data_IF_819929710202
#
_entry.id   IF_819929710202
#
_cell.length_a   1.000
_cell.length_b   1.000
_cell.length_c   1.000
_cell.angle_alpha   90.00
_cell.angle_beta   90.00
_cell.angle_gamma   90.00
#
_symmetry.space_group_name_H-M   'P 1'
#
loop_
_entity.id
_entity.type
_entity.pdbx_description
1 polymer ?
#
# COMPACT_ATOMS: atom_id res chain seq x y z
N UNK A 1 -11.67 7.17 -4.44
CA UNK A 1 -11.00 6.00 -5.27
C UNK A 1 -11.29 5.41 -6.01
N UNK A 2 -10.47 5.33 -7.01
CA UNK A 2 -11.04 4.62 -8.02
C UNK A 2 -10.15 3.16 -7.75
N UNK A 3 -11.74 2.47 -8.34
CA UNK A 3 -11.61 0.71 -8.41
C UNK A 3 -10.94 0.38 -9.50
N UNK A 4 -10.01 -0.89 -9.15
CA UNK A 4 -9.44 -1.45 -10.80
C UNK A 4 -10.56 -1.88 -11.50
N UNK A 5 -11.86 -2.36 -11.31
CA UNK A 5 -12.75 -2.36 -12.28
C UNK A 5 -13.08 -1.36 -12.88
N UNK A 6 -13.31 0.13 -12.38
CA UNK A 6 -13.34 1.47 -13.03
C UNK A 6 -11.97 1.41 -13.91
N UNK A 7 -11.15 1.88 -13.61
CA UNK A 7 -9.56 1.90 -14.57
C UNK A 7 -9.69 1.06 -15.51
N UNK A 8 -10.59 -0.76 -15.58
CA UNK A 8 -10.35 -1.55 -16.25
C UNK A 8 -11.16 -1.43 -17.19
N UNK A 9 -12.48 -0.92 -17.11
CA UNK A 9 -13.38 -0.41 -17.68
C UNK A 9 -13.42 0.85 -18.56
N UNK A 10 -12.42 0.93 -19.14
CA UNK A 10 -12.32 2.48 -19.95
C UNK A 10 -12.36 1.92 -21.34
N UNK A 11 -13.29 2.83 -21.94
CA UNK A 11 -13.79 2.46 -23.32
C UNK A 11 -12.60 3.62 -24.36
N UNK A 12 -12.28 4.55 -23.92
CA UNK A 12 -12.25 5.82 -23.98
C UNK A 12 -10.80 6.24 -24.33
N UNK A 13 -9.97 7.18 -25.09
CA UNK A 13 -9.03 7.64 -25.29
C UNK A 13 -8.51 7.92 -23.62
N UNK A 14 -7.05 7.70 -22.98
CA UNK A 14 -6.77 8.20 -21.75
C UNK A 14 -6.79 9.44 -21.16
N UNK A 15 -6.79 10.14 -21.95
CA UNK A 15 -6.86 11.52 -21.68
C UNK A 15 -9.24 11.90 -21.14
N UNK A 16 -9.35 11.64 -21.84
CA UNK A 16 -10.33 11.62 -21.85
C UNK A 16 -11.41 10.94 -20.66
N UNK A 17 -10.80 10.06 -20.24
CA UNK A 17 -11.15 9.04 -19.02
C UNK A 17 -10.30 9.75 -17.51
N UNK A 18 -9.29 10.30 -17.78
CA UNK A 18 -9.06 11.53 -17.51
C UNK A 18 -9.94 12.67 -16.92
N UNK A 19 -10.35 12.99 -17.69
CA UNK A 19 -11.07 14.46 -17.53
C UNK A 19 -12.98 14.17 -17.08
N UNK A 20 -13.09 12.85 -17.61
CA UNK A 20 -14.37 12.56 -16.50
C UNK A 20 -13.93 11.72 -15.59
N UNK A 21 -12.82 11.03 -15.04
CA UNK A 21 -13.00 10.97 -13.80
C UNK A 21 -12.58 12.19 -12.64
N UNK A 22 -11.84 13.12 -13.20
CA UNK A 22 -11.95 14.21 -12.07
C UNK A 22 -13.58 15.32 -12.09
N UNK A 23 -14.32 14.95 -13.06
CA UNK A 23 -15.60 15.41 -13.16
C UNK A 23 -16.14 14.90 -11.84
N UNK A 24 -16.01 13.59 -11.37
CA UNK A 24 -16.61 12.80 -10.33
C UNK A 24 -16.74 13.65 -9.07
N UNK A 25 -15.60 14.51 -9.01
CA UNK A 25 -15.35 15.53 -7.61
C UNK A 25 -15.18 16.67 -8.22
N UNK A 26 -16.95 17.80 -8.04
CA UNK A 26 -16.59 18.71 -8.35
C UNK A 26 -15.84 19.94 -7.48
N UNK A 27 -15.35 19.65 -6.93
CA UNK A 27 -14.59 20.33 -5.96
C UNK A 27 -13.21 20.09 -5.89
N UNK A 28 -12.81 19.23 -6.95
CA UNK A 28 -11.33 19.14 -7.92
C UNK A 28 -11.61 19.62 -8.83
N UNK A 29 -12.60 19.24 -9.72
CA UNK A 29 -13.00 19.75 -11.17
C UNK A 29 -12.74 21.10 -11.23
N UNK A 30 -13.63 22.32 -10.19
CA UNK A 30 -13.38 23.59 -9.72
C UNK A 30 -11.86 23.70 -9.79
N UNK A 31 -11.18 23.40 -8.82
CA UNK A 31 -9.99 23.50 -8.63
C UNK A 31 -9.03 23.37 -9.97
N UNK A 32 -9.37 22.72 -10.89
CA UNK A 32 -8.44 22.36 -11.87
C UNK A 32 -8.86 23.24 -13.24
N UNK A 33 -10.26 23.85 -12.90
CA UNK A 33 -10.38 24.85 -13.87
C UNK A 33 -10.09 25.61 -15.00
N UNK A 34 -8.98 26.08 -15.19
CA UNK A 34 -7.69 26.73 -15.55
C UNK A 34 -6.78 26.32 -15.32
N UNK A 35 -6.16 24.68 -14.95
CA UNK A 35 -4.82 24.05 -15.21
C UNK A 35 -4.69 23.34 -16.32
N UNK A 36 -3.48 23.61 -17.04
CA UNK A 36 -3.15 22.82 -18.07
C UNK A 36 -2.52 21.85 -17.95
N UNK A 37 -2.50 20.32 -18.55
CA UNK A 37 -1.61 19.53 -18.91
C UNK A 37 -0.55 19.71 -19.27
N UNK A 38 0.90 19.28 -18.41
CA UNK A 38 2.03 19.50 -18.91
C UNK A 38 2.32 18.55 -19.88
N UNK A 39 3.45 18.46 -20.95
CA UNK A 39 3.14 17.78 -22.51
C UNK A 39 1.77 17.26 -23.06
N UNK A 40 0.55 17.92 -22.49
CA UNK A 40 -1.20 17.25 -23.06
C UNK A 40 -0.77 15.76 -23.07
N UNK A 41 0.24 14.79 -22.00
CA UNK A 41 0.30 13.75 -21.84
C UNK A 41 -0.59 13.33 -20.09
N UNK A 42 -1.08 12.20 -20.23
CA UNK A 42 -1.39 11.22 -19.13
C UNK A 42 -0.99 9.96 -19.06
N UNK A 43 -0.42 9.53 -17.91
CA UNK A 43 -0.15 8.15 -17.84
C UNK A 43 -1.19 7.18 -16.85
N UNK A 44 -1.02 5.98 -17.38
CA UNK A 44 -1.62 5.03 -16.68
C UNK A 44 -0.61 3.66 -16.48
N UNK A 45 -1.13 3.63 -15.18
CA UNK A 45 0.08 2.43 -14.67
C UNK A 45 -1.33 1.48 -13.77
N UNK A 46 -1.44 0.10 -14.29
CA UNK A 46 -2.00 -0.82 -13.60
C UNK A 46 -1.34 -1.65 -13.04
N UNK A 47 -1.87 -2.76 -12.70
CA UNK A 47 -1.18 -4.07 -11.61
C UNK A 47 0.04 -3.56 -10.84
N UNK A 48 0.40 -2.58 -10.24
CA UNK A 48 1.41 -2.26 -9.57
C UNK A 48 1.63 -2.53 -8.10
N UNK A 49 0.63 -3.74 -7.78
CA UNK A 49 0.71 -4.62 -5.93
C UNK A 49 1.54 -5.75 -6.34
N UNK A 50 2.80 -5.80 -5.95
CA UNK A 50 3.34 -7.10 -6.16
C UNK A 50 4.01 -7.44 -5.19
N UNK A 51 5.00 -8.65 -5.05
CA UNK A 51 5.48 -9.09 -3.88
C UNK A 51 6.32 -9.93 -4.16
N UNK A 52 7.96 -10.19 -4.10
CA UNK A 52 8.62 -11.21 -4.53
C UNK A 52 8.50 -12.33 -3.30
N UNK A 53 9.34 -13.47 -3.48
CA UNK A 53 8.95 -14.69 -2.51
C UNK A 53 10.53 -14.37 -1.52
N UNK A 54 11.32 -13.95 -2.21
CA UNK A 54 12.51 -13.86 -1.20
C UNK A 54 13.40 -12.40 -1.58
N UNK A 55 14.01 -11.77 -1.19
CA UNK A 55 14.70 -10.28 -0.99
C UNK A 55 16.04 -10.81 -1.40
N UNK A 56 16.94 -11.54 -0.50
CA UNK A 56 17.83 -12.41 -0.92
C UNK A 56 17.93 -13.41 -1.70
N UNK A 57 19.70 -13.56 -2.36
CA UNK A 57 19.48 -14.85 -2.91
C UNK A 57 21.70 -14.76 -3.64
N UNK A 58 21.93 -15.63 -3.58
CA UNK A 58 23.30 -15.84 -4.03
C UNK A 58 23.86 -14.68 -4.80
N UNK A 59 24.59 -13.98 -4.41
CA UNK A 59 25.54 -12.51 -5.05
C UNK A 59 24.29 -11.50 -5.09
N UNK A 60 23.10 -11.75 -4.42
CA UNK A 60 22.17 -10.38 -4.80
C UNK A 60 21.28 -10.16 -3.98
N UNK A 61 20.84 -8.94 -4.18
CA UNK A 61 19.58 -8.32 -3.15
C UNK A 61 18.47 -7.45 -3.74
N UNK A 62 17.59 -7.61 -3.34
CA UNK A 62 16.37 -6.54 -3.92
C UNK A 62 16.15 -5.59 -2.46
N UNK A 63 15.63 -4.42 -2.80
CA UNK A 63 15.30 -3.08 -2.18
C UNK A 63 14.34 -2.90 -3.03
N UNK A 64 13.68 -1.80 -2.26
CA UNK A 64 12.27 -0.84 -2.47
C UNK A 64 11.63 -2.16 -3.29
N UNK A 65 10.92 -1.45 -4.42
CA UNK A 65 10.01 -1.24 -5.46
C UNK A 65 10.62 -3.05 -5.83
N UNK A 66 11.88 -3.35 -6.15
CA UNK A 66 12.52 -4.87 -6.81
C UNK A 66 11.99 -5.68 -5.78
N UNK A 67 11.52 -6.02 -4.38
CA UNK A 67 11.04 -6.68 -3.47
C UNK A 67 9.64 -6.69 -3.85
N UNK A 68 9.46 -5.88 -3.42
CA UNK A 68 7.87 -5.50 -3.41
C UNK A 68 7.07 -3.76 -3.41
N UNK A 69 6.20 -3.73 -4.23
CA UNK A 69 5.38 -2.32 -4.14
C UNK A 69 4.09 -2.23 -3.92
N UNK A 70 3.53 -1.82 -2.70
CA UNK A 70 2.22 -1.83 -2.22
C UNK A 70 1.79 -0.25 -2.98
N UNK A 71 0.11 -0.56 -3.04
CA UNK A 71 -0.66 0.82 -3.87
C UNK A 71 -0.35 1.95 -2.44
N UNK A 72 0.01 3.32 -3.42
CA UNK A 72 0.59 4.75 -3.04
C UNK A 72 -0.02 5.02 -2.50
N UNK A 73 -1.51 4.34 -1.63
CA UNK A 73 -2.43 5.29 -0.89
C UNK A 73 -1.30 5.74 0.47
N UNK A 74 -0.92 5.51 0.94
CA UNK A 74 -0.12 5.90 2.25
C UNK A 74 1.38 7.02 1.94
N UNK A 75 1.64 6.68 0.62
CA UNK A 75 2.90 7.30 0.05
C UNK A 75 4.25 6.90 0.69
N UNK A 76 3.88 5.92 1.07
CA UNK A 76 5.11 4.98 2.34
C UNK A 76 5.96 4.12 1.09
N UNK A 77 5.98 4.25 -0.25
CA UNK A 77 6.79 3.35 -1.30
C UNK A 77 8.75 4.43 -1.02
N UNK A 78 8.93 5.59 -1.10
CA UNK A 78 9.83 5.98 -1.05
C UNK A 78 10.84 5.69 0.40
N UNK A 79 10.17 5.45 1.73
CA UNK A 79 10.49 5.19 2.76
C UNK A 79 10.99 4.05 2.88
N UNK A 80 9.58 2.75 2.62
CA UNK A 80 10.30 1.86 2.34
C UNK A 80 11.54 1.06 1.50
N UNK A 81 12.08 1.86 0.45
CA UNK A 81 12.99 2.08 -0.67
C UNK A 81 13.99 2.43 0.32
N UNK A 82 13.84 3.48 1.11
CA UNK A 82 15.31 3.83 1.33
C UNK A 82 15.88 3.23 2.71
N UNK A 83 15.00 2.62 3.76
CA UNK A 83 14.79 2.10 4.97
C UNK A 83 15.62 0.52 4.56
N UNK A 84 14.93 -0.06 3.13
CA UNK A 84 15.41 -1.38 2.05
C UNK A 84 16.79 -1.21 1.95
N UNK A 85 17.37 0.16 1.23
CA UNK A 85 19.00 0.20 0.88
C UNK A 85 19.39 0.45 2.11
N UNK A 86 19.01 1.14 3.20
CA UNK A 86 19.85 0.51 4.40
C UNK A 86 20.59 -0.58 4.97
N UNK A 87 19.51 -1.26 5.43
CA UNK A 87 19.59 -2.64 5.81
C UNK A 87 20.44 -3.24 4.75
N UNK A 88 19.96 -3.24 3.45
CA UNK A 88 20.55 -4.14 2.06
C UNK A 88 22.40 -3.37 2.46
N UNK A 89 22.55 -2.78 2.56
CA UNK A 89 24.25 -2.03 2.59
C UNK A 89 24.40 -2.90 3.95
N UNK A 90 23.83 -2.24 5.16
CA UNK A 90 24.91 -3.45 6.16
C UNK A 90 24.60 -4.85 5.79
N UNK A 91 23.43 -5.28 5.05
CA UNK A 91 24.19 -6.70 4.44
C UNK A 91 25.51 -7.11 3.98
N UNK A 92 25.28 -6.29 2.84
CA UNK A 92 26.36 -6.12 2.14
C UNK A 92 27.79 -5.92 3.01
N UNK A 93 28.44 -4.86 3.47
CA UNK A 93 29.11 -5.02 4.88
C UNK A 93 29.41 -6.12 5.34
N UNK A 94 28.11 -6.63 6.22
CA UNK A 94 28.71 -7.99 6.87
C UNK A 94 28.88 -9.10 5.57
N UNK A 95 28.71 -9.12 4.32
CA UNK A 95 29.18 -10.28 3.30
C UNK A 95 30.23 -9.95 2.71
N UNK A 96 30.95 -8.85 3.04
CA UNK A 96 32.34 -8.44 2.61
C UNK A 96 33.23 -8.47 3.46
N UNK A 97 32.88 -7.96 5.07
CA UNK A 97 34.25 -7.84 6.50
C UNK A 97 33.71 -9.13 7.34
N UNK A 98 32.94 -9.36 7.11
CA UNK A 98 32.20 -10.91 8.49
C UNK A 98 31.82 -12.03 7.37
N UNK A 99 32.53 -12.50 6.65
CA UNK A 99 31.41 -13.47 6.05
C UNK A 99 30.97 -14.96 6.76
N UNK A 100 31.23 -15.32 7.60
CA UNK A 100 30.65 -15.91 9.14
C UNK A 100 29.73 -15.91 9.29
N UNK A 101 28.89 -14.64 9.70
CA UNK A 101 27.78 -13.91 9.81
C UNK A 101 27.14 -14.05 8.76
N UNK A 102 27.30 -13.99 7.61
CA UNK A 102 26.34 -13.49 6.40
C UNK A 102 24.99 -14.45 6.30
N UNK A 103 25.04 -15.54 7.22
CA UNK A 103 23.76 -16.42 6.90
C UNK A 103 22.75 -15.83 7.62
N UNK A 104 22.77 -15.49 8.84
CA UNK A 104 22.21 -14.95 10.06
C UNK A 104 21.55 -13.26 9.59
N UNK A 105 22.59 -12.45 9.40
CA UNK A 105 22.01 -11.20 8.45
C UNK A 105 21.34 -11.52 7.20
N UNK A 106 21.62 -12.17 6.35
CA UNK A 106 20.49 -12.98 5.21
C UNK A 106 19.15 -13.17 6.30
N UNK A 107 19.06 -13.63 6.65
CA UNK A 107 17.35 -14.16 7.91
C UNK A 107 17.18 -13.05 8.36
N UNK A 108 17.90 -12.55 9.00
CA UNK A 108 17.50 -11.23 9.65
C UNK A 108 16.84 -9.58 8.87
N UNK A 109 17.82 -10.05 7.23
CA UNK A 109 16.82 -8.88 6.41
C UNK A 109 15.62 -9.24 5.63
N UNK A 110 15.76 -10.87 5.21
CA UNK A 110 14.41 -11.14 4.83
C UNK A 110 13.05 -11.31 5.86
N UNK A 111 13.81 -11.39 7.01
CA UNK A 111 12.67 -10.80 8.14
C UNK A 111 12.20 -9.36 8.13
N UNK A 112 12.69 -8.60 8.01
CA UNK A 112 12.57 -7.30 8.28
C UNK A 112 12.16 -6.81 7.00
N UNK A 113 12.45 -7.47 5.70
CA UNK A 113 11.51 -7.26 4.54
C UNK A 113 10.07 -8.04 4.47
N UNK A 114 9.83 -8.54 4.99
CA UNK A 114 8.56 -9.06 5.12
C UNK A 114 7.75 -8.42 6.10
N UNK A 115 7.85 -7.53 6.80
CA UNK A 115 7.38 -7.45 8.46
C UNK A 115 6.52 -5.97 7.64
N UNK A 116 7.23 -5.11 7.11
CA UNK A 116 6.83 -3.68 6.79
C UNK A 116 5.65 -3.78 5.59
N UNK A 117 6.01 -4.56 4.59
CA UNK A 117 4.93 -4.98 3.38
C UNK A 117 3.69 -5.52 3.83
N UNK A 118 3.57 -6.55 5.12
CA UNK A 118 2.68 -7.42 5.59
C UNK A 118 1.97 -6.28 6.55
N UNK A 119 2.03 -5.08 7.61
CA UNK A 119 1.80 -4.05 8.03
C UNK A 119 1.04 -3.01 7.39
N UNK A 120 1.43 -2.73 6.52
CA UNK A 120 0.96 -1.93 5.43
C UNK A 120 -0.57 -2.35 4.74
N UNK A 121 -0.08 -3.71 4.08
CA UNK A 121 -1.23 -4.03 3.39
C UNK A 121 -2.20 -4.42 4.03
N UNK A 122 -2.02 -5.10 5.37
CA UNK A 122 -2.99 -5.19 6.30
C UNK A 122 -4.27 -4.34 6.53
N UNK A 123 -3.72 -2.86 6.85
CA UNK A 123 -4.31 -1.63 6.71
C UNK A 123 -5.31 -1.36 4.85
N UNK A 124 -4.39 -1.14 4.19
CA UNK A 124 -4.53 -0.87 2.63
C UNK A 124 -5.73 -1.52 2.30
N UNK A 125 -5.96 -2.74 2.19
CA UNK A 125 -6.59 -3.85 1.82
C UNK A 125 -8.36 -3.03 2.55
N UNK A 126 -7.72 -3.14 4.28
CA UNK A 126 -8.93 -2.67 5.20
C UNK A 126 -9.72 -2.11 5.20
N UNK A 127 -8.67 -0.72 4.56
CA UNK A 127 -9.64 0.57 4.54
C UNK A 127 -10.61 0.85 3.67
N UNK A 128 -10.71 -0.24 3.25
CA UNK A 128 -12.00 -0.22 1.83
C UNK A 128 -13.15 -1.17 3.05
N UNK A 129 -13.35 -1.29 3.70
CA UNK A 129 -14.45 -1.45 5.04
C UNK A 129 -14.89 -0.06 5.24
N UNK A 130 -16.17 -0.07 5.33
CA UNK A 130 -16.84 0.90 5.39
C UNK A 130 -16.13 1.22 7.39
N UNK A 131 -16.33 0.09 7.91
CA UNK A 131 -16.35 0.35 9.33
C UNK A 131 -15.44 0.44 9.52
N UNK A 132 -13.69 0.16 9.15
CA UNK A 132 -12.29 0.66 8.85
C UNK A 132 -12.51 2.53 8.25
N UNK A 133 -12.95 2.14 7.22
CA UNK A 133 -12.64 4.03 6.52
C UNK A 133 -13.67 4.87 7.64
N UNK A 134 -14.70 4.55 8.38
CA UNK A 134 -15.42 5.59 9.65
C UNK A 134 -14.14 5.33 10.75
N UNK A 135 -14.05 4.58 11.30
CA UNK A 135 -12.31 4.66 11.81
C UNK A 135 -11.32 5.53 11.40
N UNK A 136 -11.07 5.70 10.50
CA UNK A 136 -10.19 6.32 9.64
C UNK A 136 -10.75 7.63 9.81
N UNK A 137 -11.03 8.07 9.19
CA UNK A 137 -12.29 9.68 9.28
C UNK A 137 -12.87 10.00 10.29
N UNK A 138 -13.11 9.30 11.26
CA UNK A 138 -13.24 9.99 12.70
C UNK A 138 -12.95 9.16 13.79
N UNK A 139 -11.30 9.42 13.51
CA UNK A 139 -10.69 8.88 14.92
C UNK A 139 -10.88 9.05 16.18
N UNK A 140 -11.33 8.38 16.97
CA UNK A 140 -11.71 8.94 18.66
C UNK A 140 -10.56 8.28 19.18
N UNK A 141 -9.91 8.97 20.46
CA UNK A 141 -8.58 8.78 21.10
C UNK A 141 -8.93 7.64 22.02
N UNK A 142 -10.12 7.34 22.45
CA UNK A 142 -10.19 5.88 23.08
C UNK A 142 -9.51 4.65 22.34
N UNK A 143 -8.68 4.43 23.39
CA UNK A 143 -7.71 3.29 23.37
C UNK A 143 -6.41 3.43 22.35
N UNK A 144 -5.76 4.58 22.37
CA UNK A 144 -4.71 5.25 21.61
C UNK A 144 -4.69 4.52 20.19
N UNK A 145 -6.17 4.28 19.95
CA UNK A 145 -6.24 4.00 18.14
C UNK A 145 -5.62 5.18 17.03
N UNK A 146 -5.72 6.38 17.86
CA UNK A 146 -5.51 7.74 16.69
C UNK A 146 -4.09 7.67 16.81
N UNK A 147 -2.74 7.07 18.15
CA UNK A 147 -1.94 7.01 17.78
C UNK A 147 -1.13 5.73 17.19
N UNK A 148 -1.83 4.50 16.72
CA UNK A 148 -1.80 3.45 16.49
C UNK A 148 -1.45 3.27 14.64
N UNK A 149 -2.60 4.34 14.30
CA UNK A 149 -3.15 4.92 12.96
C UNK A 149 -1.85 5.77 12.69
N UNK A 150 -1.39 7.04 13.36
CA UNK A 150 -0.75 8.20 13.05
C UNK A 150 0.83 7.69 12.94
N UNK A 151 1.01 6.60 13.75
CA UNK A 151 2.47 5.84 13.66
C UNK A 151 2.69 5.31 12.37
N UNK A 152 1.61 4.27 11.89
CA UNK A 152 1.35 3.77 10.94
C UNK A 152 1.73 4.93 9.74
N UNK A 153 1.06 5.85 9.15
CA UNK A 153 0.95 6.62 8.71
C UNK A 153 2.52 7.61 8.72
N UNK A 154 3.18 7.85 9.49
CA UNK A 154 4.40 8.79 10.19
C UNK A 154 5.19 6.98 9.73
N UNK A 155 5.06 6.08 9.06
CA UNK A 155 6.22 5.14 8.65
C UNK A 155 6.46 4.26 9.23
N UNK A 156 6.25 4.78 10.61
CA UNK A 156 7.24 3.95 12.07
C UNK A 156 7.30 2.62 12.10
N UNK A 157 8.70 1.88 11.23
CA UNK A 157 8.26 -0.13 11.20
C UNK A 157 9.54 0.41 12.56
N UNK A 158 10.06 1.26 13.59
CA UNK A 158 10.65 1.14 14.73
C UNK A 158 10.22 0.32 15.62
N UNK A 159 9.63 -0.63 16.07
CA UNK A 159 8.38 -1.24 16.68
C UNK A 159 8.96 -0.96 18.34
N UNK A 160 8.52 -0.15 18.96
CA UNK A 160 8.40 -0.16 20.48
C UNK A 160 7.64 -1.54 20.98
N UNK A 161 7.52 -1.46 21.88
CA UNK A 161 6.62 -2.58 22.74
C UNK A 161 5.13 -1.57 22.83
N UNK A 162 5.17 -0.11 23.00
CA UNK A 162 4.38 0.52 22.92
C UNK A 162 3.40 0.56 21.73
N UNK A 163 4.01 0.38 20.36
CA UNK A 163 3.43 0.66 18.96
C UNK A 163 2.49 -0.85 18.69
N UNK A 164 3.17 -2.23 18.89
CA UNK A 164 2.91 -3.28 18.75
C UNK A 164 1.18 -3.18 19.92
N UNK A 165 1.37 -3.09 20.93
CA UNK A 165 0.27 -2.71 21.54
C UNK A 165 -0.52 -1.43 21.72
N UNK A 166 -0.49 -0.38 20.95
CA UNK A 166 -1.51 0.04 20.14
C UNK A 166 -2.14 -0.43 18.87
N UNK A 167 -1.22 -1.16 17.85
CA UNK A 167 -1.71 -1.81 16.77
C UNK A 167 -2.46 -2.82 16.89
N UNK A 168 -1.97 -3.79 18.21
CA UNK A 168 -3.24 -4.44 18.55
C UNK A 168 -4.51 -4.39 19.09
N UNK A 169 -4.68 -3.43 20.10
CA UNK A 169 -5.81 -2.88 20.50
C UNK A 169 -6.47 -2.39 19.45
N UNK A 170 -6.02 -1.91 18.10
CA UNK A 170 -7.04 -1.26 16.63
C UNK A 170 -7.31 -2.23 16.11
N UNK A 171 -6.19 -3.47 16.14
CA UNK A 171 -7.05 -4.77 15.58
C UNK A 171 -8.15 -5.41 16.91
N UNK A 172 -8.13 -5.37 18.03
CA UNK A 172 -9.59 -5.60 19.01
C UNK A 172 -10.93 -4.52 18.55
N UNK A 173 -10.66 -3.26 18.90
CA UNK A 173 -11.40 -2.56 18.43
C UNK A 173 -12.26 -2.65 17.02
N UNK A 174 -11.33 -3.09 16.10
CA UNK A 174 -11.95 -3.48 15.01
C UNK A 174 -12.70 -4.47 14.45
N UNK A 175 -12.18 -5.79 15.66
CA UNK A 175 -12.49 -6.90 15.11
C UNK A 175 -13.92 -6.82 16.06
N UNK A 176 -13.92 -6.12 17.42
CA UNK A 176 -15.23 -5.62 18.02
C UNK A 176 -16.47 -4.92 17.22
N UNK A 177 -16.25 -4.14 16.82
CA UNK A 177 -17.08 -2.65 16.15
C UNK A 177 -17.23 -4.11 14.65
N UNK A 178 -16.92 -4.58 14.40
CA UNK A 178 -16.88 -5.35 13.10
C UNK A 178 -17.94 -6.39 13.87
N UNK A 179 -18.03 -7.05 14.41
CA UNK A 179 -18.45 -8.09 15.26
C UNK A 179 -19.93 -6.94 15.38
N UNK A 180 -19.94 -6.03 16.12
CA UNK A 180 -21.08 -5.32 16.22
C UNK A 180 -22.22 -4.77 15.07
N UNK A 181 -21.23 -4.49 14.02
CA UNK A 181 -21.86 -4.36 13.09
C UNK A 181 -21.59 -5.03 11.68
N UNK A 182 -22.20 -6.87 12.34
CA UNK A 182 -21.82 -8.17 11.14
C UNK A 182 -22.44 -7.47 10.35
N UNK A 183 -23.86 -7.11 9.76
CA UNK A 183 -24.63 -7.09 8.60
C UNK A 183 -23.88 -6.01 7.62
N UNK A 184 -23.38 -5.04 8.39
CA UNK A 184 -22.61 -3.92 7.47
C UNK A 184 -21.04 -4.55 6.80
N UNK A 185 -20.47 -5.00 8.12
CA UNK A 185 -19.28 -5.60 7.49
C UNK A 185 -19.65 -6.59 6.28
N UNK A 186 -20.37 -7.26 6.57
CA UNK A 186 -20.34 -8.57 5.78
C UNK A 186 -20.76 -8.52 4.55
N UNK A 187 -21.52 -7.28 4.51
CA UNK A 187 -22.14 -6.60 2.75
C UNK A 187 -21.17 -6.04 2.26
N UNK A 188 -20.01 -5.52 3.32
CA UNK A 188 -18.91 -4.93 2.78
C UNK A 188 -17.50 -5.60 2.34
N UNK A 189 -17.74 -6.81 2.77
CA UNK A 189 -16.78 -7.76 2.19
C UNK A 189 -17.14 -8.52 1.24
N UNK A 190 -17.91 -8.75 1.34
CA UNK A 190 -18.68 -9.76 -0.27
C UNK A 190 -18.97 -8.65 -1.31
N UNK A 191 -18.82 -6.90 -1.11
CA UNK A 191 -18.49 -6.26 -2.27
C UNK A 191 -16.76 -6.18 -2.64
N UNK A 192 -16.02 -6.19 -1.61
CA UNK A 192 -14.69 -6.70 -2.01
C UNK A 192 -14.03 -7.40 -2.60
N UNK A 193 -14.75 -8.41 -2.18
CA UNK A 193 -14.71 -10.21 -3.24
C UNK A 193 -15.08 -9.33 -4.61
N UNK A 194 -16.23 -8.79 -4.75
CA UNK A 194 -16.30 -8.96 -6.15
C UNK A 194 -15.03 -7.03 -7.02
N UNK A 195 -14.62 -5.97 -5.88
CA UNK A 195 -14.34 -4.88 -6.17
C UNK A 195 -13.28 -5.54 -6.51
N UNK A 196 -12.12 -6.89 -5.76
CA UNK A 196 -10.45 -6.89 -6.20
C UNK A 196 -10.71 -7.93 -7.41
N UNK A 197 -11.43 -8.53 -7.84
CA UNK A 197 -11.32 -9.56 -8.68
C UNK A 197 -10.60 -9.19 -9.99
N UNK A 198 -9.67 -9.99 -10.35
CA UNK A 198 -8.81 -9.76 -11.54
C UNK A 198 -9.65 -10.09 -13.10
N UNK A 199 -9.43 -8.57 -13.36
CA UNK A 199 -10.10 -8.40 -14.88
C UNK A 199 -9.65 -8.42 -16.26
N UNK A 200 -7.79 -8.66 -16.03
CA UNK A 200 -6.83 -9.08 -16.74
C UNK A 200 -6.99 -7.64 -17.00
N UNK A 201 -5.95 -7.39 -18.25
CA UNK A 201 -5.15 -6.34 -18.45
C UNK A 201 -5.63 -5.00 -18.48
N UNK A 202 -4.97 -3.91 -18.33
CA UNK A 202 -5.60 -2.36 -17.79
C UNK A 202 -5.34 -2.13 -19.75
N UNK A 203 -6.58 -2.12 -20.34
CA UNK A 203 -6.63 -1.44 -20.86
C UNK A 203 -5.69 0.27 -21.37
N UNK A 204 -4.64 0.50 -22.34
CA UNK A 204 -3.80 2.13 -22.85
C UNK A 204 -3.19 2.05 -21.80
N UNK A 205 -2.40 0.99 -21.07
CA UNK A 205 -1.27 0.76 -19.93
C UNK A 205 0.20 1.35 -20.95
N UNK A 206 0.59 2.75 -20.28
CA UNK A 206 1.84 3.42 -20.70
C UNK A 206 2.84 3.30 -20.49
N UNK A 207 3.13 2.47 -19.44
CA UNK A 207 4.72 2.41 -18.41
C UNK A 207 4.97 0.67 -18.31
N UNK A 208 4.04 -0.15 -18.33
CA UNK A 208 4.57 -1.34 -18.04
C UNK A 208 4.29 -2.12 -19.72
N UNK A 209 5.00 -2.86 -20.69
CA UNK A 209 3.79 -3.05 -21.91
C UNK A 209 3.88 -4.56 -21.49
N UNK A 210 2.86 -5.44 -21.96
CA UNK A 210 2.20 -6.32 -21.50
C UNK A 210 2.96 -7.16 -22.85
N UNK A 211 3.98 -7.61 -22.61
CA UNK A 211 4.86 -8.83 -23.24
C UNK A 211 4.10 -10.19 -23.31
#
# INVERSE_FOLDING_TARGET
MCWAYYLKARDKPLKDCFYDTIALCPELKDRLKDAALVDDKVHATGNFSYSSTHATGERYLMVGDAYTFIDPMFSSGVFLATQSAFDGAKLVATALDRPGELAAARAGLEQRMRVGPRDYSWFIYRVTNPTIRDMFTHPNSAFNVKQGLMSLLAADIHHGARYRRSLFMFKVVYYFVSLLNWRRTFAGWKRHRFNIRDMGPLRGETIQPSD
#
